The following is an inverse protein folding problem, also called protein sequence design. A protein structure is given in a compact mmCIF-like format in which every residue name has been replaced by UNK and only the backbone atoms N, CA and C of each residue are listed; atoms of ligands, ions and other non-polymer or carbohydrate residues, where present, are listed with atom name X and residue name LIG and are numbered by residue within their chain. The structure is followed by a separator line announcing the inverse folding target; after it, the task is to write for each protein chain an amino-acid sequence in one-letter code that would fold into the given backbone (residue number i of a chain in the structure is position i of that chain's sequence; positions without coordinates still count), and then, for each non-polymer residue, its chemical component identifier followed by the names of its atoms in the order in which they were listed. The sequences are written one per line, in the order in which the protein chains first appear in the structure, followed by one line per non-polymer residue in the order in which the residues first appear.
data_IF_327225533427
#
_entry.id   IF_327225533427
#
_cell.length_a   1.000
_cell.length_b   1.000
_cell.length_c   1.000
_cell.angle_alpha   90.00
_cell.angle_beta   90.00
_cell.angle_gamma   90.00
#
_symmetry.space_group_name_H-M   'P 1'
#
loop_
_entity.id
_entity.type
_entity.pdbx_description
1 polymer ?
#
# COMPACT_ATOMS: atom_id res chain seq x y z
N UNK A 1 4.00 -49.54 -6.94
CA UNK A 1 3.29 -50.50 -6.58
C UNK A 1 2.88 -49.96 -5.26
N UNK A 2 0.85 -50.05 -5.22
CA UNK A 2 0.32 -49.37 -5.45
C UNK A 2 -0.78 -48.96 -4.44
N UNK A 3 -1.71 -47.64 -5.36
CA UNK A 3 -2.93 -47.39 -5.25
C UNK A 3 -3.73 -46.74 -4.03
N UNK A 4 -5.06 -45.98 -4.18
CA UNK A 4 -5.41 -45.61 -5.29
C UNK A 4 -6.62 -44.44 -4.59
N UNK A 5 -6.34 -43.66 -5.29
CA UNK A 5 -7.69 -42.34 -5.23
C UNK A 5 -9.09 -42.65 -5.69
N UNK A 6 -10.21 -42.43 -5.02
CA UNK A 6 -11.69 -42.60 -5.34
C UNK A 6 -12.21 -41.16 -4.84
N UNK A 7 -13.39 -40.98 -5.11
CA UNK A 7 -14.62 -40.75 -6.09
C UNK A 7 -14.85 -39.57 -6.78
N UNK A 8 -15.39 -39.12 -8.54
CA UNK A 8 -15.83 -38.55 -8.66
C UNK A 8 -17.43 -39.48 -9.14
N UNK A 9 -18.44 -38.73 -8.94
CA UNK A 9 -19.19 -39.40 -9.81
C UNK A 9 -19.87 -39.53 -11.53
N UNK A 10 -20.03 -40.64 -12.16
CA UNK A 10 -20.27 -40.65 -13.30
C UNK A 10 -22.12 -40.11 -13.51
N UNK A 11 -21.90 -39.39 -14.69
CA UNK A 11 -23.42 -39.26 -15.31
C UNK A 11 -23.18 -39.81 -16.75
N UNK A 12 -24.19 -40.50 -16.89
CA UNK A 12 -24.32 -41.76 -18.22
C UNK A 12 -24.57 -40.79 -19.75
N UNK A 13 -24.37 -42.12 -20.63
CA UNK A 13 -23.77 -41.71 -21.84
C UNK A 13 -25.79 -41.69 -23.07
N UNK A 14 -24.96 -41.02 -24.44
CA UNK A 14 -25.86 -41.78 -25.78
C UNK A 14 -27.28 -42.15 -25.99
N UNK A 15 -27.49 -41.49 -27.18
CA UNK A 15 -27.06 -42.20 -28.32
C UNK A 15 -27.29 -41.75 -29.65
N UNK A 16 -27.52 -42.44 -30.64
CA UNK A 16 -26.04 -43.15 -31.49
C UNK A 16 -25.82 -42.62 -32.50
N UNK A 17 -24.87 -42.90 -33.14
CA UNK A 17 -24.02 -42.92 -34.87
C UNK A 17 -25.01 -43.60 -35.78
N UNK A 18 -24.64 -43.46 -36.99
CA UNK A 18 -25.09 -43.95 -38.24
C UNK A 18 -24.28 -43.50 -39.49
N UNK A 19 -23.09 -43.87 -40.46
CA UNK A 19 -23.14 -45.35 -40.66
C UNK A 19 -21.50 -45.51 -40.77
N UNK A 20 -21.02 -47.01 -41.06
CA UNK A 20 -20.01 -47.12 -41.57
C UNK A 20 -19.62 -48.04 -42.68
N UNK A 21 -18.46 -47.59 -43.78
CA UNK A 21 -17.93 -48.39 -45.13
C UNK A 21 -16.60 -47.80 -45.19
N UNK A 22 -15.93 -48.81 -45.86
CA UNK A 22 -14.54 -49.05 -46.20
C UNK A 22 -13.44 -48.88 -45.42
N UNK A 23 -13.40 -49.65 -44.42
CA UNK A 23 -11.88 -51.12 -44.52
C UNK A 23 -10.91 -51.17 -45.55
N UNK A 24 -10.03 -51.55 -45.90
CA UNK A 24 -9.48 -52.36 -46.63
C UNK A 24 -8.83 -51.96 -48.16
N UNK A 25 -8.58 -50.54 -48.69
CA UNK A 25 -7.90 -50.94 -49.77
C UNK A 25 -6.59 -49.71 -49.68
N UNK A 26 -5.31 -50.98 -49.86
CA UNK A 26 -3.95 -49.88 -50.37
C UNK A 26 -3.40 -49.62 -49.59
N UNK A 27 -2.76 -50.49 -48.75
CA UNK A 27 -1.33 -50.67 -48.14
C UNK A 27 -0.72 -51.11 -49.21
N UNK A 28 -0.61 -49.95 -50.36
CA UNK A 28 0.28 -50.27 -51.47
C UNK A 28 1.03 -49.29 -52.33
N UNK A 29 0.92 -48.16 -51.33
CA UNK A 29 1.49 -47.04 -51.95
C UNK A 29 2.50 -46.48 -50.61
N UNK A 30 2.79 -47.68 -50.08
CA UNK A 30 3.73 -47.40 -49.26
C UNK A 30 5.29 -46.94 -49.17
N UNK A 31 6.13 -47.10 -50.42
CA UNK A 31 6.77 -47.21 -51.00
C UNK A 31 7.80 -46.00 -51.85
N UNK A 32 6.54 -45.15 -52.21
CA UNK A 32 7.12 -44.14 -53.12
C UNK A 32 7.18 -42.67 -52.16
N UNK A 33 6.45 -42.64 -50.96
CA UNK A 33 6.42 -41.67 -50.22
C UNK A 33 7.14 -41.22 -49.21
N UNK A 34 8.55 -41.98 -49.03
CA UNK A 34 9.65 -41.91 -47.87
C UNK A 34 10.87 -41.19 -48.66
N UNK A 35 10.88 -40.69 -49.46
CA UNK A 35 11.89 -39.63 -50.23
C UNK A 35 11.50 -37.94 -50.15
N UNK A 36 10.32 -37.83 -49.65
CA UNK A 36 9.64 -36.45 -49.55
C UNK A 36 9.83 -35.76 -48.33
N UNK A 37 10.07 -36.49 -47.22
CA UNK A 37 10.44 -36.44 -45.68
C UNK A 37 11.00 -35.12 -45.41
N UNK A 38 12.33 -34.46 -46.07
CA UNK A 38 13.26 -33.92 -45.63
C UNK A 38 13.26 -32.44 -46.68
N UNK A 39 12.08 -31.75 -47.16
CA UNK A 39 12.04 -30.60 -47.43
C UNK A 39 11.13 -29.74 -47.19
N UNK A 40 11.34 -28.51 -46.71
CA UNK A 40 10.05 -27.37 -46.46
C UNK A 40 9.50 -27.48 -44.67
N UNK A 41 10.10 -27.93 -43.67
CA UNK A 41 10.00 -27.33 -41.85
C UNK A 41 9.75 -25.81 -42.63
N UNK A 42 8.55 -24.83 -43.56
CA UNK A 42 8.55 -23.39 -43.10
C UNK A 42 8.13 -23.16 -41.84
N UNK A 43 8.86 -22.73 -41.29
CA UNK A 43 8.83 -21.85 -40.19
C UNK A 43 7.75 -20.67 -40.12
N UNK A 44 6.26 -21.27 -40.18
CA UNK A 44 5.17 -20.11 -40.16
C UNK A 44 5.32 -19.64 -38.70
N UNK A 45 4.86 -18.07 -39.54
CA UNK A 45 4.86 -17.25 -38.60
C UNK A 45 3.89 -17.00 -37.24
N UNK A 46 4.13 -17.90 -36.28
CA UNK A 46 3.02 -17.72 -35.42
C UNK A 46 2.55 -16.78 -35.03
N UNK A 47 1.73 -16.31 -35.55
CA UNK A 47 0.78 -14.60 -34.91
C UNK A 47 0.45 -15.33 -33.45
N UNK A 48 1.19 -14.74 -32.87
CA UNK A 48 -0.01 -14.84 -31.24
C UNK A 48 -0.48 -14.10 -31.01
N UNK A 49 -1.72 -14.44 -30.56
CA UNK A 49 -2.77 -13.49 -30.02
C UNK A 49 -2.12 -12.53 -29.21
N UNK A 50 -2.61 -11.25 -29.86
CA UNK A 50 -3.15 -9.76 -28.90
C UNK A 50 -2.68 -10.11 -27.88
N UNK A 51 -2.27 -10.02 -26.68
CA UNK A 51 -2.37 -9.88 -25.31
C UNK A 51 -2.58 -8.68 -24.85
N UNK A 52 -4.14 -8.17 -24.69
CA UNK A 52 -4.70 -6.81 -24.08
C UNK A 52 -3.94 -6.85 -22.18
N UNK A 53 -3.43 -6.47 -22.12
CA UNK A 53 -3.04 -6.15 -20.85
C UNK A 53 -3.61 -4.89 -20.72
N UNK A 54 -4.89 -5.46 -20.18
CA UNK A 54 -5.84 -4.46 -19.40
C UNK A 54 -5.47 -4.31 -17.84
N UNK A 55 -4.59 -3.55 -17.50
CA UNK A 55 -3.96 -3.27 -16.20
C UNK A 55 -5.23 -1.98 -15.50
N UNK A 56 -5.81 -2.41 -15.09
CA UNK A 56 -6.21 -1.41 -14.03
C UNK A 56 -5.58 -0.65 -12.94
N UNK A 57 -4.86 0.54 -13.50
CA UNK A 57 -4.09 1.20 -12.71
C UNK A 57 -4.29 1.40 -11.26
N UNK A 58 -3.37 0.99 -9.94
CA UNK A 58 -3.91 1.08 -9.02
C UNK A 58 -3.32 2.92 -8.78
N UNK A 59 -3.94 3.24 -8.50
CA UNK A 59 -3.36 5.48 -8.63
C UNK A 59 -2.64 5.12 -7.49
N UNK A 60 -2.97 5.03 -6.16
CA UNK A 60 -2.40 4.44 -4.64
C UNK A 60 -1.16 4.24 -4.81
N UNK A 61 -1.13 2.92 -5.03
CA UNK A 61 0.52 2.22 -5.24
C UNK A 61 1.00 2.84 -6.05
N UNK A 62 0.95 3.42 -7.09
CA UNK A 62 1.76 4.21 -8.20
C UNK A 62 2.20 5.53 -7.48
N UNK A 63 1.12 6.54 -6.46
CA UNK A 63 2.02 7.28 -5.94
C UNK A 63 2.96 7.16 -4.97
N UNK A 64 2.45 5.87 -4.11
CA UNK A 64 3.50 5.11 -3.06
C UNK A 64 4.51 5.26 -3.67
N UNK A 65 4.68 4.28 -4.16
CA UNK A 65 5.73 3.64 -5.31
C UNK A 65 6.83 5.02 -5.82
N UNK A 66 6.13 6.13 -6.19
CA UNK A 66 6.52 7.05 -7.13
C UNK A 66 7.49 8.21 -5.34
N UNK A 67 7.01 8.03 -4.67
CA UNK A 67 7.38 8.84 -3.30
C UNK A 67 8.38 7.79 -2.85
N UNK A 68 8.28 7.20 -3.11
CA UNK A 68 9.43 5.80 -2.13
C UNK A 68 10.53 6.26 -3.32
N UNK A 69 10.26 5.95 -4.60
CA UNK A 69 11.66 6.27 -5.47
C UNK A 69 12.13 7.28 -5.37
N UNK A 70 11.54 8.41 -5.20
CA UNK A 70 12.03 9.69 -5.28
C UNK A 70 12.58 9.79 -4.02
N UNK A 71 12.35 8.97 -2.57
CA UNK A 71 13.50 9.10 -1.23
C UNK A 71 14.57 8.71 -1.29
N UNK A 72 14.68 7.57 -2.35
CA UNK A 72 15.67 6.48 -2.36
C UNK A 72 16.47 7.07 -3.37
N UNK A 73 16.25 7.94 -4.34
CA UNK A 73 17.30 8.86 -5.17
C UNK A 73 18.31 9.71 -3.60
N UNK A 74 17.80 9.71 -2.66
CA UNK A 74 18.46 10.72 -1.83
C UNK A 74 19.06 10.31 -1.01
N UNK A 75 20.91 10.67 -1.24
CA UNK A 75 21.88 10.25 -0.28
C UNK A 75 21.24 10.05 1.26
N UNK A 76 21.37 9.07 1.82
CA UNK A 76 21.82 9.23 3.43
C UNK A 76 19.84 8.56 4.24
N UNK A 77 19.42 9.44 4.95
CA UNK A 77 18.89 8.79 6.08
C UNK A 77 17.36 9.18 5.32
N UNK A 78 16.99 8.71 4.65
CA UNK A 78 15.15 8.32 3.99
C UNK A 78 14.41 7.74 4.02
N UNK A 79 13.01 7.61 4.94
CA UNK A 79 11.84 6.43 5.22
C UNK A 79 10.39 6.97 4.33
N UNK A 80 10.12 6.01 3.85
CA UNK A 80 8.77 6.02 3.94
C UNK A 80 7.71 4.87 4.61
N UNK A 81 7.23 5.35 5.42
CA UNK A 81 5.77 4.57 6.18
C UNK A 81 4.49 4.96 5.41
N UNK A 82 3.98 3.84 5.28
CA UNK A 82 2.49 3.40 4.32
C UNK A 82 1.70 3.38 5.21
N UNK A 83 0.64 3.98 5.38
CA UNK A 83 -0.62 3.62 5.99
C UNK A 83 -1.01 2.07 6.23
N UNK A 84 -1.23 1.43 5.30
CA UNK A 84 -1.26 -0.01 5.41
C UNK A 84 -0.26 -0.83 6.54
N UNK A 85 0.65 0.15 6.49
CA UNK A 85 1.96 -0.98 8.02
C UNK A 85 1.61 -0.77 9.44
N UNK A 86 0.76 0.29 9.44
CA UNK A 86 0.37 0.34 10.65
C UNK A 86 -1.26 0.29 10.84
N UNK A 87 -1.80 0.57 9.81
CA UNK A 87 -3.40 0.63 10.02
C UNK A 87 -3.89 -0.86 10.54
N UNK A 88 -3.37 -2.13 10.18
CA UNK A 88 -3.98 -3.04 11.28
C UNK A 88 -3.69 -3.16 12.70
N UNK A 89 -3.17 -2.62 12.77
CA UNK A 89 -2.84 -2.01 14.53
C UNK A 89 -3.78 -0.89 15.02
N UNK A 90 -3.31 -0.55 16.21
CA UNK A 90 -3.91 0.49 17.08
C UNK A 90 -4.20 1.84 16.25
N UNK A 91 -3.02 2.35 15.35
CA UNK A 91 -3.32 3.55 14.66
C UNK A 91 -4.01 5.01 15.57
N UNK A 92 -3.75 5.15 16.35
CA UNK A 92 -4.23 5.84 17.39
C UNK A 92 -3.33 7.62 17.47
N UNK A 93 -2.38 7.39 17.52
CA UNK A 93 -1.14 8.52 17.81
C UNK A 93 -0.52 8.42 16.38
N UNK A 94 0.37 9.42 16.23
CA UNK A 94 1.46 9.74 15.16
C UNK A 94 3.17 8.80 15.77
N UNK A 95 2.89 7.88 16.82
CA UNK A 95 4.04 7.32 17.64
C UNK A 95 3.81 5.61 17.16
N UNK A 96 2.73 5.94 16.94
CA UNK A 96 2.29 3.89 16.75
C UNK A 96 2.49 3.90 14.85
N UNK A 97 2.53 5.36 14.09
CA UNK A 97 3.26 5.32 12.74
C UNK A 97 4.76 5.55 12.90
N UNK A 98 5.22 6.05 13.62
CA UNK A 98 6.85 6.10 13.62
C UNK A 98 6.88 5.20 14.18
N UNK A 99 6.95 4.39 15.01
CA UNK A 99 7.46 2.82 15.62
C UNK A 99 8.09 1.83 14.22
N UNK A 100 7.62 2.39 13.08
CA UNK A 100 7.55 1.64 12.01
C UNK A 100 8.92 2.39 11.38
N UNK A 101 9.14 3.51 11.46
CA UNK A 101 10.44 4.26 10.79
C UNK A 101 11.91 4.00 11.82
N UNK A 102 13.01 3.34 11.46
CA UNK A 102 14.36 3.43 11.74
C UNK A 102 14.77 4.54 12.02
N UNK A 103 15.53 4.44 13.15
CA UNK A 103 15.96 6.07 13.76
C UNK A 103 15.23 6.69 14.30
N UNK A 104 13.66 6.46 14.49
CA UNK A 104 13.13 7.62 14.90
C UNK A 104 12.67 6.81 16.43
N UNK A 105 12.88 7.66 17.33
CA UNK A 105 12.45 6.79 18.75
C UNK A 105 11.25 8.02 18.94
N UNK A 106 9.89 7.37 19.15
CA UNK A 106 8.57 7.95 19.52
C UNK A 106 7.91 6.84 20.60
N UNK A 107 7.19 7.84 21.46
CA UNK A 107 6.68 7.25 22.97
C UNK A 107 5.37 8.30 22.94
N UNK A 108 4.18 8.02 22.90
CA UNK A 108 3.13 8.24 23.86
C UNK A 108 3.53 8.26 25.00
N UNK A 109 2.83 9.59 25.45
CA UNK A 109 3.16 10.30 26.87
C UNK A 109 1.71 10.10 27.69
N UNK A 110 0.65 10.98 27.23
CA UNK A 110 -0.57 11.14 27.73
C UNK A 110 -1.56 10.72 26.70
N UNK A 111 -2.40 10.29 26.86
CA UNK A 111 -3.81 9.96 25.43
C UNK A 111 -2.94 9.81 24.67
N UNK A 112 -3.10 11.09 23.60
CA UNK A 112 -2.78 11.11 22.12
C UNK A 112 -1.63 11.89 21.72
N UNK A 113 -1.09 12.39 23.14
CA UNK A 113 0.24 13.08 22.90
C UNK A 113 1.37 11.88 23.19
N UNK A 114 2.07 12.97 22.09
CA UNK A 114 2.70 11.96 21.00
C UNK A 114 4.73 12.40 21.46
N UNK A 115 5.71 12.21 21.96
CA UNK A 115 7.14 12.76 21.81
C UNK A 115 7.82 11.63 20.71
N UNK A 116 8.27 12.56 20.25
CA UNK A 116 9.22 11.68 19.49
C UNK A 116 11.04 12.28 18.92
N UNK A 117 11.66 11.97 18.64
CA UNK A 117 13.26 12.27 18.92
C UNK A 117 13.86 11.63 17.37
N UNK A 118 14.38 12.44 16.51
CA UNK A 118 15.32 11.65 15.03
C UNK A 118 16.67 12.50 15.36
N UNK A 119 17.36 11.08 15.93
CA UNK A 119 18.87 10.94 16.11
C UNK A 119 18.96 12.27 17.40
N UNK A 120 18.31 12.10 18.55
CA UNK A 120 18.34 12.58 19.85
C UNK A 120 17.72 14.17 19.90
N UNK A 121 17.04 14.59 18.34
CA UNK A 121 16.56 15.88 18.47
C UNK A 121 15.15 16.01 18.36
N UNK A 122 14.86 16.57 19.64
CA UNK A 122 13.09 16.32 20.15
C UNK A 122 13.30 15.66 21.51
N UNK A 123 14.30 15.40 22.05
CA UNK A 123 13.93 14.44 23.25
C UNK A 123 14.05 15.76 24.21
N UNK A 124 14.58 17.07 24.57
CA UNK A 124 14.71 17.83 25.67
C UNK A 124 13.27 18.87 25.95
N UNK A 125 12.53 18.75 24.96
CA UNK A 125 11.30 19.14 25.80
C UNK A 125 9.85 18.13 26.22
N UNK A 126 9.53 18.53 27.31
CA UNK A 126 8.30 18.08 27.61
C UNK A 126 6.80 18.11 26.72
N UNK A 127 6.44 19.53 26.97
CA UNK A 127 5.72 19.56 25.84
C UNK A 127 6.07 20.26 24.45
N UNK A 128 5.05 20.15 23.71
CA UNK A 128 5.41 21.15 22.31
C UNK A 128 6.76 20.35 21.59
N UNK A 129 6.94 19.23 20.64
CA UNK A 129 8.30 19.50 20.11
C UNK A 129 8.69 20.41 19.31
N UNK A 130 10.47 20.27 19.10
CA UNK A 130 10.86 21.51 19.13
C UNK A 130 12.24 20.51 18.87
N UNK A 131 12.96 21.04 17.21
CA UNK A 131 13.98 20.65 16.82
C UNK A 131 13.87 19.35 15.83
N UNK A 132 13.01 19.23 15.43
CA UNK A 132 12.05 18.43 13.94
C UNK A 132 11.03 19.71 13.34
N UNK A 133 11.15 19.38 12.28
CA UNK A 133 10.15 20.09 11.31
C UNK A 133 9.27 19.05 11.00
N UNK A 134 7.44 19.65 11.13
CA UNK A 134 6.59 19.07 10.35
C UNK A 134 5.99 19.87 9.71
N UNK A 135 5.52 18.86 8.55
CA UNK A 135 4.88 18.80 7.46
C UNK A 135 3.66 18.26 7.21
N UNK A 136 2.10 18.79 6.86
CA UNK A 136 1.24 18.15 6.10
C UNK A 136 1.53 18.65 4.80
N UNK A 137 1.57 17.73 3.62
CA UNK A 137 1.33 18.04 2.60
C UNK A 137 2.46 18.92 1.92
N UNK A 138 3.63 19.31 2.65
CA UNK A 138 4.83 20.27 2.32
C UNK A 138 4.20 21.23 3.15
N UNK A 139 2.64 22.00 3.71
CA UNK A 139 2.47 22.78 4.65
C UNK A 139 3.59 22.47 5.82
N UNK A 140 4.29 23.42 6.34
CA UNK A 140 4.96 23.41 7.83
C UNK A 140 3.52 23.64 8.41
N UNK A 141 3.41 22.39 9.84
CA UNK A 141 2.64 22.87 11.05
C UNK A 141 3.84 23.46 11.98
N UNK A 142 4.77 23.42 12.00
CA UNK A 142 5.38 23.96 13.31
C UNK A 142 4.75 25.82 13.29
N UNK A 143 4.78 25.95 14.60
CA UNK A 143 4.79 27.70 14.86
C UNK A 143 6.20 28.33 14.24
N UNK A 144 6.13 29.37 14.32
CA UNK A 144 7.42 30.49 13.55
C UNK A 144 8.72 30.52 14.97
N UNK A 145 7.82 30.25 15.73
CA UNK A 145 9.39 29.78 16.84
C UNK A 145 10.29 28.39 17.26
N UNK A 146 9.27 27.61 15.96
CA UNK A 146 9.76 25.81 16.00
C UNK A 146 9.49 25.04 16.59
N UNK A 147 8.33 25.99 17.72
CA UNK A 147 7.55 24.44 18.29
C UNK A 147 6.59 23.57 17.05
N UNK A 148 6.25 22.53 17.61
CA UNK A 148 5.30 21.98 16.39
C UNK A 148 4.54 21.33 17.78
N UNK A 149 3.35 20.62 17.31
CA UNK A 149 2.09 19.96 17.69
C UNK A 149 2.02 18.76 16.73
N UNK A 150 1.68 17.33 16.82
CA UNK A 150 0.88 16.15 16.27
C UNK A 150 0.01 15.68 16.63
N UNK A 151 -0.40 16.36 17.51
CA UNK A 151 -2.34 15.76 17.70
C UNK A 151 -2.96 16.49 16.66
N UNK A 152 -3.04 17.51 16.03
CA UNK A 152 -3.57 18.29 14.61
C UNK A 152 -3.71 17.10 13.29
N UNK A 153 -2.77 15.86 13.86
CA UNK A 153 -2.54 14.79 12.46
C UNK A 153 -3.57 13.12 13.11
N UNK A 154 -4.24 13.03 11.96
CA UNK A 154 -4.95 11.76 12.45
C UNK A 154 -4.35 11.06 11.08
N UNK A 155 -3.82 9.50 12.73
CA UNK A 155 -3.19 8.59 11.50
C UNK A 155 -4.23 8.27 10.36
N UNK A 156 -5.47 7.78 10.59
CA UNK A 156 -6.22 7.67 9.66
C UNK A 156 -6.39 8.10 8.24
N UNK A 157 -6.17 9.44 8.55
CA UNK A 157 -6.23 10.21 7.40
C UNK A 157 -5.31 10.76 6.60
N UNK A 158 -4.20 9.40 6.50
CA UNK A 158 -3.10 9.83 5.69
C UNK A 158 -3.08 8.14 4.68
N UNK A 159 -1.95 8.52 3.61
CA UNK A 159 -1.64 7.19 3.28
C UNK A 159 -0.08 7.02 3.33
N UNK A 160 0.76 8.29 3.65
CA UNK A 160 2.24 7.10 4.23
C UNK A 160 2.94 8.76 4.83
N UNK A 161 4.00 8.32 5.58
CA UNK A 161 4.91 9.17 5.60
C UNK A 161 5.87 9.49 5.29
N UNK A 162 6.77 10.27 5.01
CA UNK A 162 8.11 10.46 4.72
C UNK A 162 8.75 10.93 5.62
N UNK A 163 9.89 10.63 5.95
CA UNK A 163 10.69 10.66 6.92
C UNK A 163 11.86 11.09 6.36
N UNK A 164 12.45 12.74 6.46
CA UNK A 164 13.84 13.00 6.15
C UNK A 164 14.78 13.29 7.38
N UNK A 165 15.92 12.39 7.40
CA UNK A 165 16.58 12.49 9.17
C UNK A 165 17.83 13.58 8.94
N UNK A 166 18.04 14.44 9.41
CA UNK A 166 18.91 15.29 9.55
C UNK A 166 18.96 16.22 8.64
N UNK A 167 19.83 16.24 7.58
CA UNK A 167 20.20 17.52 6.57
C UNK A 167 19.74 16.95 5.30
N UNK A 168 19.08 15.62 5.38
CA UNK A 168 18.01 15.61 3.98
C UNK A 168 16.37 16.51 4.22
N UNK A 169 16.39 17.24 5.64
CA UNK A 169 15.68 17.97 5.54
C UNK A 169 15.54 19.67 5.23
N UNK A 170 16.53 19.67 4.79
CA UNK A 170 16.93 20.84 3.55
C UNK A 170 16.07 21.00 2.58
N UNK A 171 15.56 19.36 1.85
CA UNK A 171 14.58 19.80 0.61
C UNK A 171 13.36 20.41 0.89
N UNK A 172 13.34 20.40 2.28
CA UNK A 172 12.05 21.40 2.86
C UNK A 172 12.03 22.71 3.52
N UNK A 173 13.29 23.44 3.54
CA UNK A 173 14.01 24.08 4.10
C UNK A 173 13.53 24.27 5.51
N UNK A 174 13.61 22.88 6.20
CA UNK A 174 14.05 22.95 7.66
C UNK A 174 14.86 23.80 7.89
N UNK A 175 14.68 24.21 9.20
CA UNK A 175 15.73 24.73 10.09
C UNK A 175 16.26 23.97 11.50
N UNK A 176 16.02 22.72 10.93
CA UNK A 176 15.67 21.85 12.87
C UNK A 176 17.04 20.98 12.36
N UNK A 177 17.79 20.40 13.13
CA UNK A 177 18.42 19.34 12.98
C UNK A 177 18.55 18.02 13.19
N UNK A 178 17.45 17.78 13.62
CA UNK A 178 16.94 16.02 14.32
C UNK A 178 15.73 15.53 12.18
N UNK A 179 15.66 16.39 11.63
CA UNK A 179 15.53 16.17 10.26
C UNK A 179 13.75 16.92 9.67
N UNK A 180 12.56 16.22 8.91
CA UNK A 180 11.77 16.79 8.94
C UNK A 180 10.74 15.69 8.60
N UNK A 181 9.27 15.78 9.19
CA UNK A 181 8.93 14.70 9.17
C UNK A 181 7.10 15.02 8.65
N UNK A 182 7.08 14.68 6.75
CA UNK A 182 5.80 14.88 5.83
C UNK A 182 4.53 14.04 6.23
N UNK A 183 3.65 14.41 6.46
CA UNK A 183 2.34 13.59 6.47
C UNK A 183 1.61 14.26 5.25
N UNK A 184 1.97 12.68 4.21
CA UNK A 184 1.08 13.17 3.10
C UNK A 184 -0.63 12.36 3.44
N UNK A 185 -1.64 12.90 2.56
CA UNK A 185 -2.87 13.03 2.69
C UNK A 185 -3.30 11.87 1.64
N UNK A 186 -4.36 11.33 1.66
CA UNK A 186 -4.70 10.54 0.38
C UNK A 186 -5.94 11.80 -0.87
N UNK A 187 -5.17 11.88 -1.39
CA UNK A 187 -6.12 12.30 -2.80
C UNK A 187 -7.56 11.81 -3.13
N UNK A 188 -8.54 12.46 -3.95
CA UNK A 188 -9.84 11.95 -3.88
C UNK A 188 -9.70 10.58 -4.92
N UNK A 189 -8.49 10.67 -5.62
CA UNK A 189 -8.02 9.14 -6.46
C UNK A 189 -7.49 8.21 -5.61
N UNK A 190 -6.33 8.03 -5.01
CA UNK A 190 -5.88 7.55 -4.28
C UNK A 190 -6.58 6.96 -3.06
N UNK A 191 -7.54 7.46 -2.06
CA UNK A 191 -8.42 7.07 -1.30
C UNK A 191 -9.53 5.94 -1.77
N UNK A 192 -9.75 5.28 -1.12
CA UNK A 192 -10.62 4.42 -1.13
C UNK A 192 -12.36 5.20 -1.02
N UNK A 193 -12.80 4.57 -1.98
CA UNK A 193 -14.43 5.14 -2.53
C UNK A 193 -15.18 5.71 -0.99
N UNK A 194 -15.15 4.73 0.03
CA UNK A 194 -15.73 4.96 1.35
C UNK A 194 -14.92 3.76 2.24
N UNK A 195 -14.73 4.01 3.47
CA UNK A 195 -13.81 3.58 4.37
C UNK A 195 -15.18 3.91 5.60
N UNK A 196 -15.14 2.32 6.00
CA UNK A 196 -15.53 2.79 7.85
C UNK A 196 -14.32 1.85 8.54
N UNK A 197 -14.43 2.15 9.69
CA UNK A 197 -13.78 1.50 11.00
C UNK A 197 -14.26 1.92 12.20
N UNK A 198 -14.24 0.74 12.47
CA UNK A 198 -14.76 0.97 14.13
C UNK A 198 -14.06 -0.11 15.78
N UNK A 199 -13.21 0.81 16.40
CA UNK A 199 -12.61 0.29 17.00
C UNK A 199 -13.15 0.41 18.27
N UNK A 200 -12.73 -1.03 19.32
CA UNK A 200 -13.11 -0.64 20.60
C UNK A 200 -12.54 -1.52 21.29
N UNK A 201 -12.13 -1.41 22.69
CA UNK A 201 -10.84 -1.57 23.04
C UNK A 201 -10.99 -1.84 24.73
N UNK A 202 -9.97 -1.85 26.07
CA UNK A 202 -10.32 -2.35 27.50
C UNK A 202 -10.16 -0.35 27.99
N UNK A 203 -10.47 -0.32 28.96
CA UNK A 203 -10.77 1.04 29.15
C UNK A 203 -11.45 1.89 28.63
N UNK A 204 -12.59 1.75 28.24
CA UNK A 204 -13.71 2.36 27.58
C UNK A 204 -13.35 2.94 26.18
N UNK A 205 -12.50 2.90 25.47
CA UNK A 205 -12.26 2.68 24.08
C UNK A 205 -12.90 2.46 23.26
N UNK A 206 -13.92 3.80 22.41
CA UNK A 206 -14.43 3.99 21.49
C UNK A 206 -13.67 4.23 20.58
N UNK A 207 -13.37 4.15 19.25
CA UNK A 207 -13.30 4.72 18.00
C UNK A 207 -14.03 4.81 17.17
N UNK A 208 -14.53 5.84 16.20
CA UNK A 208 -15.32 5.79 14.80
C UNK A 208 -14.27 6.41 13.69
N UNK A 209 -14.32 5.91 12.72
CA UNK A 209 -13.46 6.36 11.38
C UNK A 209 -14.15 6.26 10.01
N UNK A 210 -14.78 7.62 9.41
CA UNK A 210 -15.34 7.68 8.40
C UNK A 210 -15.40 8.09 7.41
N UNK A 211 -14.77 7.80 6.40
CA UNK A 211 -14.09 8.72 5.23
C UNK A 211 -14.76 8.00 3.99
N UNK A 212 -14.88 9.19 2.45
CA UNK A 212 -15.93 9.26 1.68
C UNK A 212 -14.75 9.73 0.70
N UNK A 213 -14.70 9.69 -0.40
CA UNK A 213 -13.57 9.74 -1.73
C UNK A 213 -13.79 9.94 -3.26
N UNK A 214 -13.63 10.82 -3.65
CA UNK A 214 -14.24 10.79 -5.09
C UNK A 214 -13.63 11.28 -5.83
N UNK A 215 -13.47 11.31 -7.45
CA UNK A 215 -12.59 12.14 -8.21
C UNK A 215 -13.06 11.54 -10.07
N UNK A 216 -13.66 13.30 -9.77
CA UNK A 216 -13.84 13.79 -11.47
C UNK A 216 -13.05 13.97 -12.54
N UNK A 217 -13.31 14.80 -13.58
CA UNK A 217 -12.33 14.68 -14.54
C UNK A 217 -11.58 15.93 -14.38
N UNK A 218 -12.08 17.14 -13.69
CA UNK A 218 -11.84 18.71 -13.23
C UNK A 218 -11.86 18.71 -11.93
N UNK A 219 -11.62 17.56 -10.78
CA UNK A 219 -11.73 17.73 -9.55
C UNK A 219 -11.85 16.66 -9.00
N UNK A 220 -11.13 16.28 -7.91
CA UNK A 220 -10.98 15.21 -6.78
C UNK A 220 -10.72 15.88 -5.14
N UNK A 221 -11.19 14.89 -4.48
CA UNK A 221 -11.79 15.01 -2.95
C UNK A 221 -11.52 13.71 -2.20
N UNK A 222 -11.42 14.42 -0.67
CA UNK A 222 -12.00 13.54 0.18
C UNK A 222 -12.27 13.91 1.86
N UNK A 223 -12.80 13.38 2.00
CA UNK A 223 -13.56 14.03 3.86
C UNK A 223 -13.61 12.76 4.30
N UNK A 224 -13.23 13.06 5.77
CA UNK A 224 -12.69 12.18 6.75
C UNK A 224 -13.49 13.06 7.80
N UNK A 225 -13.59 11.69 9.01
CA UNK A 225 -14.38 12.19 10.15
C UNK A 225 -13.59 10.77 11.10
N UNK A 226 -12.58 11.48 12.36
CA UNK A 226 -12.75 9.79 13.34
C UNK A 226 -13.61 10.67 14.72
N UNK A 227 -13.90 10.21 15.47
CA UNK A 227 -14.58 10.27 16.67
C UNK A 227 -13.96 9.44 17.71
N UNK A 228 -13.57 9.85 18.98
CA UNK A 228 -12.67 8.64 19.75
C UNK A 228 -13.21 9.04 20.97
N UNK A 229 -13.27 8.12 22.02
CA UNK A 229 -13.69 8.43 23.23
C UNK A 229 -12.68 6.97 24.18
N UNK A 230 -12.48 7.28 25.20
CA UNK A 230 -11.80 7.23 26.41
C UNK A 230 -12.08 6.89 27.62
N UNK A 231 -12.14 6.10 28.81
CA UNK A 231 -12.00 6.52 30.29
C UNK A 231 -10.75 6.38 30.68
N UNK A 232 -9.70 5.92 29.89
CA UNK A 232 -8.23 5.63 30.50
C UNK A 232 -8.11 4.19 31.59
N UNK A 233 -6.94 4.47 31.62
CA UNK A 233 -6.77 3.07 32.02
C UNK A 233 -6.21 4.05 33.78
N UNK A 234 -5.51 5.02 33.87
CA UNK A 234 -5.26 5.42 34.99
C UNK A 234 -6.29 6.39 35.74
N UNK A 235 -6.57 5.31 37.24
CA UNK A 235 -7.35 6.35 38.31
C UNK A 235 -7.24 8.21 38.11
N UNK A 236 -8.13 9.02 38.31
CA UNK A 236 -8.09 9.91 38.96
C UNK A 236 -7.50 10.50 40.22
#
# INVERSE_FOLDING_TARGET
MPHSSFLQPIVVAAPPSTHPVVSCLAFLIGCTLAAQAHADTATQPRELPTLEVRGERDQAAQAIEGARHALELRAGGTTLVRAEDYSAGRATTVSDMLAFAPGVYAQTRHGEDTRFSIRGSGIQRGFLMRGIQLYQDGIPLNLADGSGDVQSIDPLALQHIEIWRGANALEYGSSTLGGAVNFVTPTGRTAAPATLRIDAGEHGQRRMHAAVAGAGDAADGMISLTHGEQDGWRSH
#
